data_IF_865785548755
#
_entry.id   IF_865785548755
#
_cell.length_a   1.000
_cell.length_b   1.000
_cell.length_c   1.000
_cell.angle_alpha   90.00
_cell.angle_beta   90.00
_cell.angle_gamma   90.00
#
_symmetry.space_group_name_H-M   'P 1'
#
loop_
_entity.id
_entity.type
_entity.pdbx_description
1 polymer ?
#
# COMPACT_ATOMS: atom_id res chain seq x y z
N UNK A 1 -0.91 -9.54 9.35
CA UNK A 1 0.45 -8.23 10.15
C UNK A 1 -0.26 -7.04 9.05
N UNK A 2 -0.63 -5.94 9.01
CA UNK A 2 -1.51 -5.12 7.96
C UNK A 2 0.05 -4.71 7.07
N UNK A 3 -0.92 -3.89 6.04
CA UNK A 3 0.11 -3.76 4.83
C UNK A 3 1.50 -2.83 5.29
N UNK A 4 1.39 -2.44 6.04
CA UNK A 4 1.97 -1.10 6.61
C UNK A 4 2.72 -1.80 8.08
N UNK A 5 3.99 -2.11 8.28
CA UNK A 5 5.03 -2.92 9.34
C UNK A 5 5.75 -2.06 9.80
N UNK A 6 5.72 -1.00 11.40
CA UNK A 6 6.66 -0.29 11.71
C UNK A 6 7.70 -0.73 12.45
N UNK A 7 9.39 -0.76 12.41
CA UNK A 7 9.95 -1.52 13.31
C UNK A 7 10.03 -0.91 14.35
N UNK A 8 10.25 -1.71 15.55
CA UNK A 8 10.56 -1.12 17.05
C UNK A 8 11.62 -0.83 16.73
N UNK A 9 12.24 0.50 18.09
CA UNK A 9 13.76 1.11 18.07
C UNK A 9 14.15 1.39 19.37
N UNK A 10 14.93 0.99 20.01
CA UNK A 10 15.00 1.41 21.56
C UNK A 10 15.79 3.14 20.92
N UNK A 11 15.22 4.11 21.66
CA UNK A 11 16.01 5.60 21.70
C UNK A 11 16.86 5.62 23.14
N UNK A 12 18.60 5.98 22.90
CA UNK A 12 19.21 6.39 23.66
C UNK A 12 18.88 8.26 24.22
N UNK A 13 18.09 8.50 23.99
CA UNK A 13 17.96 9.74 23.71
C UNK A 13 18.29 10.85 22.74
N UNK A 14 19.78 10.04 21.73
CA UNK A 14 19.40 10.67 20.27
C UNK A 14 18.47 10.68 19.40
N UNK A 15 18.83 11.31 18.53
CA UNK A 15 17.76 10.90 17.27
C UNK A 15 18.17 9.48 16.30
N UNK A 16 16.56 8.58 16.67
CA UNK A 16 17.00 7.47 15.34
C UNK A 16 15.86 7.38 14.67
N UNK A 17 16.15 6.39 13.86
CA UNK A 17 15.02 6.06 12.69
C UNK A 17 13.96 4.95 12.82
N UNK A 18 13.08 5.25 12.74
CA UNK A 18 12.26 3.84 12.74
C UNK A 18 11.81 3.44 11.42
N UNK A 19 12.24 2.24 11.07
CA UNK A 19 11.97 2.26 9.82
C UNK A 19 10.69 1.64 9.74
N UNK A 20 10.18 1.58 8.08
CA UNK A 20 9.25 1.09 7.89
C UNK A 20 9.04 0.03 7.01
N UNK A 21 8.43 -1.29 6.80
CA UNK A 21 8.01 -2.14 5.35
C UNK A 21 6.57 -1.92 4.94
N UNK A 22 6.42 -1.98 3.48
CA UNK A 22 5.50 -2.27 3.23
C UNK A 22 5.70 -3.33 2.08
N UNK A 23 3.75 -4.00 2.41
CA UNK A 23 3.72 -5.20 1.46
C UNK A 23 2.67 -5.02 0.67
N UNK A 24 2.62 -4.60 -0.46
CA UNK A 24 1.84 -3.62 -1.60
C UNK A 24 0.46 -5.54 -2.40
N UNK A 25 0.91 -6.64 -1.51
CA UNK A 25 0.38 -7.92 -2.06
C UNK A 25 -0.67 -8.20 -0.24
N UNK A 26 -0.28 -7.28 0.53
CA UNK A 26 -1.28 -7.51 1.66
C UNK A 26 -2.47 -6.87 1.61
N UNK A 27 -2.97 -6.04 0.25
CA UNK A 27 -4.38 -5.77 0.12
C UNK A 27 -4.53 -5.37 -1.32
N UNK A 28 -5.98 -5.79 -1.96
CA UNK A 28 -6.05 -5.13 -2.97
C UNK A 28 -6.53 -3.82 -3.51
N UNK A 29 -5.27 -3.48 -4.09
CA UNK A 29 -5.40 -2.18 -4.45
C UNK A 29 -5.89 -1.58 -5.64
N UNK A 30 -6.05 -2.11 -6.36
CA UNK A 30 -6.57 -2.16 -8.10
C UNK A 30 -7.87 -1.58 -8.32
N UNK A 31 -8.15 -1.34 -7.53
CA UNK A 31 -9.35 0.08 -7.67
C UNK A 31 -9.12 1.55 -7.66
N UNK A 32 -7.92 1.91 -7.29
CA UNK A 32 -7.07 3.05 -7.16
C UNK A 32 -6.50 3.46 -8.77
N UNK A 33 -7.56 4.23 -9.40
CA UNK A 33 -7.38 4.96 -10.89
C UNK A 33 -5.55 5.67 -10.95
N UNK A 34 -5.31 5.58 -11.44
CA UNK A 34 -4.54 6.44 -12.37
C UNK A 34 -4.28 7.65 -11.35
N UNK A 35 -3.62 8.31 -10.89
CA UNK A 35 -3.29 9.79 -10.18
C UNK A 35 -4.58 9.80 -9.13
N UNK A 36 -5.18 8.47 -8.83
CA UNK A 36 -5.72 8.61 -7.40
C UNK A 36 -5.02 8.59 -6.48
N UNK A 37 -5.32 9.14 -5.17
CA UNK A 37 -4.32 8.78 -3.80
C UNK A 37 -5.52 8.06 -2.75
N UNK A 38 -4.97 7.45 -2.03
CA UNK A 38 -5.04 6.51 -0.80
C UNK A 38 -4.42 6.90 0.21
N UNK A 39 -4.90 7.89 0.90
CA UNK A 39 -3.87 8.12 2.32
C UNK A 39 -4.36 7.44 3.66
N UNK A 40 -3.29 7.04 4.34
CA UNK A 40 -3.19 5.71 5.75
C UNK A 40 -2.51 6.84 6.70
N UNK A 41 -3.22 6.56 7.73
CA UNK A 41 -2.80 7.18 9.06
C UNK A 41 -2.70 6.45 9.94
N UNK A 42 -1.09 6.47 10.54
CA UNK A 42 -0.76 5.47 11.63
C UNK A 42 -0.74 6.45 12.95
N UNK A 43 -1.50 6.46 13.95
CA UNK A 43 -1.17 6.78 15.01
C UNK A 43 0.17 6.36 16.06
N UNK A 44 1.57 6.80 16.33
CA UNK A 44 2.16 6.41 16.99
C UNK A 44 1.97 6.83 18.02
N UNK A 45 2.98 6.33 19.33
CA UNK A 45 3.46 6.76 20.68
C UNK A 45 4.92 6.27 20.43
N UNK A 46 6.16 7.39 21.52
CA UNK A 46 7.18 6.64 22.03
C UNK A 46 7.34 6.14 23.76
N UNK A 47 7.69 5.40 23.71
CA UNK A 47 7.28 5.32 25.54
C UNK A 47 9.27 4.72 25.78
N UNK A 48 9.70 5.54 27.09
CA UNK A 48 10.60 6.02 27.45
C UNK A 48 11.10 4.74 28.68
N UNK A 49 9.84 3.63 28.84
CA UNK A 49 10.09 2.94 30.01
C UNK A 49 9.00 3.49 31.32
N UNK A 50 8.96 4.79 31.32
CA UNK A 50 8.10 5.27 32.30
C UNK A 50 6.34 5.79 32.20
N UNK A 51 6.51 6.21 30.61
CA UNK A 51 5.11 6.75 29.91
C UNK A 51 4.94 6.98 28.36
N UNK A 52 4.30 6.85 28.18
CA UNK A 52 3.64 7.15 26.76
C UNK A 52 4.16 8.28 26.50
N UNK A 53 4.09 9.04 25.28
CA UNK A 53 4.50 10.45 24.68
C UNK A 53 3.16 10.66 24.21
N UNK A 54 2.59 12.26 23.74
CA UNK A 54 1.97 12.19 22.88
C UNK A 54 1.15 11.30 21.81
N UNK A 55 0.43 11.63 21.10
CA UNK A 55 0.04 10.61 19.75
C UNK A 55 0.77 11.44 19.16
N UNK A 56 1.20 10.86 17.71
CA UNK A 56 1.77 11.63 16.51
C UNK A 56 1.16 11.04 15.63
N UNK A 57 0.51 11.33 14.32
CA UNK A 57 0.11 10.78 12.93
C UNK A 57 1.20 10.58 12.42
N UNK A 58 1.52 9.27 11.53
CA UNK A 58 2.17 9.32 10.67
C UNK A 58 1.19 8.92 8.81
N UNK A 59 1.93 9.57 8.29
CA UNK A 59 0.68 9.26 7.06
C UNK A 59 1.07 8.84 5.80
N UNK A 60 0.77 8.08 5.08
CA UNK A 60 1.22 7.93 3.69
C UNK A 60 -0.26 7.72 2.76
N UNK A 61 0.77 8.21 1.86
CA UNK A 61 -0.01 8.24 0.59
C UNK A 61 0.43 7.42 -0.43
N UNK A 62 -0.20 6.55 -0.86
CA UNK A 62 -0.20 5.31 -1.95
C UNK A 62 -1.14 6.06 -3.31
N UNK A 63 -0.75 6.56 -4.44
CA UNK A 63 -0.76 6.96 -5.89
C UNK A 63 -1.11 5.67 -6.52
N UNK A 64 -2.68 5.33 -6.90
CA UNK A 64 -2.97 4.38 -8.18
C UNK A 64 -1.86 4.59 -9.30
N UNK A 65 -1.79 3.40 -10.09
CA UNK A 65 -1.56 3.35 -11.26
C UNK A 65 -2.76 2.94 -12.56
N UNK A 66 -2.11 3.44 -13.59
CA UNK A 66 -2.81 2.44 -14.67
C UNK A 66 -1.97 1.07 -14.92
N UNK A 67 -2.66 -0.29 -14.92
CA UNK A 67 -2.55 -1.75 -14.70
C UNK A 67 -2.96 -1.54 -16.60
N UNK A 68 -2.13 -2.22 -17.76
CA UNK A 68 -2.78 -2.75 -18.90
C UNK A 68 -3.53 -3.34 -18.74
N UNK A 69 -5.19 -4.08 -19.64
CA UNK A 69 -5.40 -4.98 -19.65
C UNK A 69 -5.08 -5.82 -20.10
N UNK A 70 -5.04 -7.06 -19.39
CA UNK A 70 -4.43 -8.50 -19.58
C UNK A 70 -5.72 -9.07 -20.64
N UNK A 71 -5.23 -9.36 -21.82
CA UNK A 71 -6.55 -10.29 -22.48
C UNK A 71 -6.32 -11.78 -22.16
N UNK A 72 -7.04 -12.44 -21.55
CA UNK A 72 -7.43 -13.66 -21.52
C UNK A 72 -7.55 -14.97 -22.48
N UNK A 73 -8.37 -14.04 -23.03
CA UNK A 73 -9.24 -14.94 -24.15
C UNK A 73 -9.14 -14.75 -25.92
N UNK A 74 -8.18 -14.80 -26.62
CA UNK A 74 -8.50 -14.71 -27.77
C UNK A 74 -8.72 -15.81 -29.12
N UNK A 75 -10.28 -15.97 -28.73
CA UNK A 75 -10.86 -16.86 -29.74
C UNK A 75 -11.44 -15.41 -30.67
N UNK A 76 -10.42 -15.62 -31.37
CA UNK A 76 -10.57 -14.89 -32.95
C UNK A 76 -11.40 -15.86 -33.99
N UNK A 77 -13.17 -15.96 -34.02
CA UNK A 77 -14.16 -16.56 -34.01
C UNK A 77 -13.10 -16.57 -35.85
N UNK A 78 -13.50 -17.55 -36.02
CA UNK A 78 -13.02 -18.15 -37.48
C UNK A 78 -14.15 -17.42 -38.46
N UNK A 79 -13.68 -17.13 -39.34
CA UNK A 79 -14.89 -16.13 -40.18
C UNK A 79 -16.03 -17.10 -40.92
N UNK A 80 -16.95 -16.76 -40.33
CA UNK A 80 -18.60 -17.71 -40.76
C UNK A 80 -18.54 -17.29 -42.18
N UNK A 81 -18.40 -18.58 -43.01
CA UNK A 81 -18.32 -18.62 -44.73
C UNK A 81 -19.97 -18.10 -44.86
N UNK A 82 -20.59 -17.36 -45.24
CA UNK A 82 -22.00 -17.40 -45.72
C UNK A 82 -22.03 -18.72 -46.38
N UNK A 83 -22.98 -19.12 -46.59
CA UNK A 83 -23.15 -20.27 -47.55
C UNK A 83 -24.51 -19.80 -48.84
N UNK A 84 -23.85 -19.72 -49.61
CA UNK A 84 -24.61 -19.49 -50.64
C UNK A 84 -25.82 -20.07 -50.95
#
# INVERSE_FOLDING_TARGET
AGALTLTNGTSNGGSTSIGYTYDPAAANLDFLRAGQSLTITYQVKVNDGTADSAVQDVTFTITGANDAPVLTDTTNPTAVVELA
#
